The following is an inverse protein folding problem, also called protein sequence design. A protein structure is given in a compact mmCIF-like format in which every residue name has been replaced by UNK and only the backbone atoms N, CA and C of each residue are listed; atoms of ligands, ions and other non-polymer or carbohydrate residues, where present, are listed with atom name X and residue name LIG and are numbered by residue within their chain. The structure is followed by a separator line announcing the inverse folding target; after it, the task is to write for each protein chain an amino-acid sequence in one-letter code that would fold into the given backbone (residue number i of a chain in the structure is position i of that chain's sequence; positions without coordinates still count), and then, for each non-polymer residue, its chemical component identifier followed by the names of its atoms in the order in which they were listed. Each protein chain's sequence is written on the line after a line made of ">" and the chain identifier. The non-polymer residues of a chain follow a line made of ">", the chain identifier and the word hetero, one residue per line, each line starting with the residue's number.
data_IF_493694151640
#
_entry.id   IF_493694151640
#
_cell.length_a   1.000
_cell.length_b   1.000
_cell.length_c   1.000
_cell.angle_alpha   90.00
_cell.angle_beta   90.00
_cell.angle_gamma   90.00
#
_symmetry.space_group_name_H-M   'P 1'
#
loop_
_entity.id
_entity.type
_entity.pdbx_description
1 polymer ?
#
# COMPACT_ATOMS: atom_id res chain seq x y z
N UNK A 1 -0.47 -32.68 15.51
CA UNK A 1 -0.23 -32.18 13.91
C UNK A 1 -0.78 -30.90 13.21
N UNK A 2 0.47 -30.27 12.85
CA UNK A 2 0.72 -29.22 11.71
C UNK A 2 -0.53 -29.69 10.64
N UNK A 3 -1.28 -29.34 10.30
CA UNK A 3 -2.60 -28.89 9.17
C UNK A 3 -2.09 -28.21 7.75
N UNK A 4 -2.28 -28.21 6.73
CA UNK A 4 -1.65 -27.49 5.51
C UNK A 4 -2.34 -26.26 6.16
N UNK A 5 -2.75 -25.81 6.62
CA UNK A 5 -3.97 -24.21 7.06
C UNK A 5 -2.51 -23.66 8.13
N UNK A 6 -1.57 -24.22 9.11
CA UNK A 6 -0.33 -24.02 9.82
C UNK A 6 0.85 -23.87 8.84
N UNK A 7 1.14 -25.05 7.98
CA UNK A 7 1.88 -24.66 7.23
C UNK A 7 1.90 -23.10 6.43
N UNK A 8 0.61 -23.27 5.83
CA UNK A 8 0.48 -21.65 4.97
C UNK A 8 1.12 -20.83 5.22
N UNK A 9 0.54 -20.39 6.91
CA UNK A 9 0.35 -19.30 7.38
C UNK A 9 1.97 -19.14 7.95
N UNK A 10 2.35 -20.31 8.18
CA UNK A 10 4.11 -20.52 8.97
C UNK A 10 5.16 -19.84 7.57
N UNK A 11 4.52 -20.30 6.35
CA UNK A 11 5.12 -19.87 5.00
C UNK A 11 4.80 -18.41 4.96
N UNK A 12 3.91 -17.92 4.90
CA UNK A 12 3.70 -16.65 4.35
C UNK A 12 4.60 -15.67 5.70
N UNK A 13 3.85 -16.11 7.22
CA UNK A 13 4.79 -15.14 8.07
C UNK A 13 6.46 -15.04 8.32
N UNK A 14 6.90 -16.03 7.35
CA UNK A 14 8.42 -16.22 7.61
C UNK A 14 8.74 -15.26 6.20
N UNK A 15 7.97 -15.32 4.83
CA UNK A 15 8.56 -14.86 3.78
C UNK A 15 8.09 -13.25 4.13
N UNK A 16 7.30 -12.69 4.77
CA UNK A 16 6.72 -11.15 5.79
C UNK A 16 8.24 -11.21 6.18
N UNK A 17 8.23 -11.66 7.26
CA UNK A 17 9.03 -11.02 7.97
C UNK A 17 10.58 -10.89 7.45
N UNK A 18 11.31 -11.87 6.22
CA UNK A 18 12.16 -12.16 5.49
C UNK A 18 12.30 -10.84 4.50
N UNK A 19 10.97 -9.98 4.40
CA UNK A 19 10.49 -9.10 3.27
C UNK A 19 10.94 -7.57 4.21
N UNK A 20 10.63 -7.68 5.76
CA UNK A 20 10.49 -6.57 6.43
C UNK A 20 12.15 -6.65 7.24
N UNK A 21 13.04 -7.73 7.41
CA UNK A 21 14.38 -7.63 7.32
C UNK A 21 15.36 -7.23 6.43
N UNK A 22 14.59 -6.46 5.05
CA UNK A 22 15.13 -6.32 4.52
C UNK A 22 15.95 -7.43 3.10
N UNK A 23 15.61 -8.60 3.15
CA UNK A 23 15.72 -9.94 2.46
C UNK A 23 14.88 -10.03 1.07
N UNK A 24 14.30 -9.38 0.80
CA UNK A 24 13.22 -9.42 -0.57
C UNK A 24 14.14 -9.93 -1.41
N UNK A 25 14.89 -8.65 -2.19
CA UNK A 25 15.98 -9.56 -3.17
C UNK A 25 16.04 -11.05 -3.12
N UNK A 26 16.31 -11.40 -1.84
CA UNK A 26 17.52 -12.54 -1.67
C UNK A 26 16.11 -13.88 -1.45
N UNK A 27 14.88 -14.06 -1.47
CA UNK A 27 14.13 -14.88 -1.01
C UNK A 27 14.04 -16.44 -2.08
N UNK A 28 14.48 -17.24 -1.32
CA UNK A 28 14.32 -18.59 -1.91
C UNK A 28 13.46 -19.90 -0.95
N UNK A 29 12.97 -20.72 -1.51
CA UNK A 29 12.64 -21.41 -0.82
C UNK A 29 13.39 -22.29 0.61
N UNK A 30 14.43 -22.25 0.20
CA UNK A 30 15.80 -22.70 1.21
C UNK A 30 15.59 -21.89 2.49
N UNK A 31 15.93 -20.08 1.56
CA UNK A 31 16.01 -18.73 2.93
C UNK A 31 14.05 -19.31 3.53
N UNK A 32 13.37 -19.18 3.04
CA UNK A 32 11.78 -19.26 3.76
C UNK A 32 12.00 -20.53 4.54
N UNK A 33 12.42 -21.59 4.09
CA UNK A 33 12.17 -22.90 5.19
C UNK A 33 13.57 -23.10 6.14
N UNK A 34 14.26 -22.03 6.02
CA UNK A 34 15.42 -22.05 7.04
C UNK A 34 14.63 -21.31 8.14
N UNK A 35 14.24 -19.96 7.88
CA UNK A 35 13.63 -19.15 8.54
C UNK A 35 12.02 -19.06 9.11
N UNK A 36 11.35 -19.73 8.65
CA UNK A 36 10.25 -20.60 9.49
C UNK A 36 9.88 -21.45 10.22
N UNK A 37 11.39 -22.55 9.97
CA UNK A 37 11.42 -23.93 10.54
C UNK A 37 10.62 -24.90 9.57
N UNK A 38 10.74 -24.80 8.51
CA UNK A 38 9.61 -25.96 7.53
C UNK A 38 10.95 -26.64 6.69
N UNK A 39 10.08 -27.48 5.37
CA UNK A 39 11.37 -28.15 4.78
C UNK A 39 11.12 -27.34 3.50
N UNK A 40 11.60 -27.72 2.83
CA UNK A 40 11.47 -27.28 1.42
C UNK A 40 10.15 -28.03 0.13
N UNK A 41 10.24 -28.86 0.63
CA UNK A 41 9.22 -29.55 0.28
C UNK A 41 7.92 -29.70 1.15
N UNK A 42 7.58 -29.46 2.36
CA UNK A 42 6.63 -28.46 2.43
C UNK A 42 6.34 -27.24 2.00
N UNK A 43 6.75 -26.48 1.50
CA UNK A 43 6.59 -25.41 0.99
C UNK A 43 6.13 -25.84 -0.91
N UNK A 44 7.34 -26.59 -1.67
CA UNK A 44 6.73 -26.70 -2.96
C UNK A 44 5.20 -27.45 -3.12
N UNK A 45 5.00 -28.07 -1.61
CA UNK A 45 3.93 -28.80 -2.02
C UNK A 45 2.62 -28.43 -1.63
N UNK A 46 2.71 -26.40 -1.28
CA UNK A 46 1.67 -25.45 -1.57
C UNK A 46 2.22 -24.69 -2.17
N UNK A 47 3.37 -24.07 -2.54
CA UNK A 47 3.36 -23.53 -3.78
C UNK A 47 4.50 -23.41 -4.61
N UNK A 48 4.03 -23.31 -5.82
CA UNK A 48 5.01 -23.82 -7.23
C UNK A 48 6.17 -23.28 -6.91
N UNK A 49 6.49 -21.43 -7.00
CA UNK A 49 7.37 -20.98 -6.39
C UNK A 49 7.15 -19.41 -5.64
N UNK A 50 8.42 -18.84 -5.03
CA UNK A 50 8.25 -17.25 -4.17
C UNK A 50 7.28 -16.60 -5.25
N UNK A 51 7.14 -16.19 -6.08
CA UNK A 51 6.30 -15.55 -6.76
C UNK A 51 4.51 -15.50 -6.33
N UNK A 52 4.47 -16.85 -6.28
CA UNK A 52 3.36 -17.42 -5.92
C UNK A 52 2.66 -16.93 -4.19
N UNK A 53 3.84 -17.21 -3.38
CA UNK A 53 4.06 -16.88 -2.07
C UNK A 53 3.55 -15.21 -2.11
N UNK A 54 4.45 -14.54 -3.15
CA UNK A 54 4.68 -12.76 -3.42
C UNK A 54 3.17 -12.20 -3.16
N UNK A 55 2.40 -13.61 -4.68
CA UNK A 55 1.37 -13.10 -4.83
C UNK A 55 0.53 -12.78 -3.95
N UNK A 56 0.07 -14.25 -2.80
CA UNK A 56 -1.03 -14.25 -1.86
C UNK A 56 -0.89 -13.33 -0.42
N UNK A 57 0.30 -13.31 -0.17
CA UNK A 57 0.82 -11.89 0.60
C UNK A 57 0.18 -10.85 -0.05
N UNK A 58 0.47 -10.36 -0.95
CA UNK A 58 -0.19 -9.54 -2.07
C UNK A 58 -1.60 -9.25 -1.45
N UNK A 59 -2.30 -10.35 -1.62
CA UNK A 59 -3.76 -11.08 -1.78
C UNK A 59 -4.47 -10.35 -0.39
N UNK A 60 -4.00 -10.71 0.71
CA UNK A 60 -3.92 -10.68 2.00
C UNK A 60 -3.99 -9.46 2.47
N UNK A 61 -2.89 -8.60 2.31
CA UNK A 61 -2.62 -7.15 1.81
C UNK A 61 -2.98 -6.56 1.71
N UNK A 62 -3.67 -6.65 0.51
CA UNK A 62 -5.08 -5.96 -0.12
C UNK A 62 -6.22 -6.33 -0.06
N UNK A 63 -6.95 -7.11 0.78
CA UNK A 63 -7.80 -7.57 1.68
C UNK A 63 -8.04 -6.64 2.49
N UNK A 64 -6.88 -7.20 3.64
CA UNK A 64 -7.05 -6.04 4.83
C UNK A 64 -7.08 -4.48 4.80
N UNK A 65 -6.22 -3.86 3.50
CA UNK A 65 -6.64 -2.52 3.14
C UNK A 65 -7.66 -2.31 2.67
N UNK A 66 -8.43 -2.83 2.17
CA UNK A 66 -9.84 -3.00 1.43
C UNK A 66 -10.73 -2.41 2.75
N UNK A 67 -10.66 -3.59 3.62
CA UNK A 67 -11.36 -3.49 4.48
C UNK A 67 -11.91 -2.02 5.71
N UNK A 68 -10.01 -1.69 5.63
CA UNK A 68 -10.12 -0.58 6.61
C UNK A 68 -10.45 0.66 5.69
N UNK A 69 -9.95 1.06 4.29
CA UNK A 69 -10.68 1.49 3.04
C UNK A 69 -11.97 1.88 3.11
N UNK A 70 -12.48 0.84 3.45
CA UNK A 70 -14.17 0.40 3.29
C UNK A 70 -14.61 1.02 4.67
N UNK A 71 -13.92 0.57 5.85
CA UNK A 71 -14.76 1.02 6.95
C UNK A 71 -14.38 2.86 7.12
N UNK A 72 -13.18 3.58 6.79
CA UNK A 72 -12.91 4.87 7.03
C UNK A 72 -13.37 5.83 5.92
N UNK A 73 -13.76 5.14 4.77
CA UNK A 73 -14.97 5.83 3.62
C UNK A 73 -15.95 6.19 4.06
N UNK A 74 -16.56 5.56 5.20
CA UNK A 74 -18.05 5.51 5.77
C UNK A 74 -18.05 6.63 6.40
N UNK A 75 -16.80 7.32 7.05
CA UNK A 75 -16.85 8.13 8.39
C UNK A 75 -16.82 9.64 7.62
N UNK A 76 -17.38 10.44 9.01
CA UNK A 76 -17.49 11.98 8.57
C UNK A 76 -16.50 12.93 9.15
N UNK A 77 -16.40 14.49 8.13
CA UNK A 77 -15.78 15.18 8.87
C UNK A 77 -13.94 15.63 8.28
N UNK A 78 -13.65 16.34 8.32
CA UNK A 78 -12.07 16.27 8.18
C UNK A 78 -11.14 15.24 7.87
N UNK A 79 -10.88 14.98 9.76
CA UNK A 79 -10.63 13.76 10.37
C UNK A 79 -10.25 12.45 9.88
N UNK A 80 -11.69 11.89 9.71
CA UNK A 80 -11.82 10.90 9.24
C UNK A 80 -11.24 10.77 7.31
N UNK A 81 -11.63 11.73 6.50
CA UNK A 81 -10.69 12.52 5.25
C UNK A 81 -8.98 12.21 5.29
N UNK A 82 -8.82 12.54 6.54
CA UNK A 82 -7.17 12.74 6.85
C UNK A 82 -6.53 11.02 7.30
N UNK A 83 -7.38 10.38 7.81
CA UNK A 83 -7.01 9.05 8.35
C UNK A 83 -7.75 8.48 6.87
N UNK A 84 -8.13 8.23 5.99
CA UNK A 84 -7.98 7.69 5.22
C UNK A 84 -7.07 8.07 3.67
N UNK A 85 -6.73 9.58 3.57
CA UNK A 85 -5.55 9.80 2.79
C UNK A 85 -4.17 9.23 3.63
N UNK A 86 -3.89 9.47 5.17
CA UNK A 86 -2.72 8.33 5.81
C UNK A 86 -2.95 7.27 5.39
N UNK A 87 -3.80 6.56 5.65
CA UNK A 87 -3.85 4.92 5.27
C UNK A 87 -3.45 4.76 3.77
N UNK A 88 -4.07 5.34 2.57
CA UNK A 88 -3.87 4.94 1.39
C UNK A 88 -2.42 5.23 1.01
N UNK A 89 -1.79 6.53 1.28
CA UNK A 89 -0.73 6.58 1.24
C UNK A 89 0.64 6.54 1.65
N UNK A 90 0.28 5.51 3.05
CA UNK A 90 1.21 4.70 3.42
C UNK A 90 1.06 3.74 3.28
N UNK A 91 0.02 3.11 2.58
CA UNK A 91 0.23 0.99 2.20
C UNK A 91 0.79 1.83 0.46
N UNK A 92 0.93 2.78 -0.53
CA UNK A 92 1.39 3.29 -1.04
C UNK A 92 2.90 3.44 -0.96
N UNK A 93 3.28 4.09 -0.39
CA UNK A 93 4.72 4.32 -0.06
C UNK A 93 5.57 2.90 0.15
N UNK A 94 4.93 2.03 1.09
CA UNK A 94 5.83 0.58 1.97
C UNK A 94 5.72 -0.16 0.60
N UNK A 95 4.94 -0.27 -0.55
CA UNK A 95 5.21 -0.43 -1.51
C UNK A 95 5.96 -0.36 -2.63
N UNK A 96 6.14 1.14 -3.07
CA UNK A 96 6.86 1.78 -3.92
C UNK A 96 8.25 1.62 -3.44
N UNK A 97 8.84 1.53 -1.60
CA UNK A 97 9.96 1.26 -1.30
C UNK A 97 10.30 -0.33 -1.88
N UNK A 98 9.96 -1.25 -1.90
CA UNK A 98 9.69 -2.80 -1.92
C UNK A 98 9.95 -2.69 -3.29
N UNK A 99 9.08 -2.05 -4.54
CA UNK A 99 9.46 -2.08 -5.60
C UNK A 99 10.85 -1.88 -6.53
N UNK A 100 11.29 -0.96 -5.44
CA UNK A 100 13.15 -0.14 -6.35
C UNK A 100 13.67 -1.39 -5.52
N UNK A 101 13.70 -1.91 -4.39
CA UNK A 101 14.90 -3.01 -4.62
C UNK A 101 14.75 -4.62 -4.66
N UNK A 102 13.80 -5.01 -5.44
CA UNK A 102 13.23 -5.67 -6.02
C UNK A 102 13.69 -5.90 -7.60
N UNK A 103 13.99 -6.73 -8.63
CA UNK A 103 14.15 -6.84 -9.71
C UNK A 103 12.65 -6.73 -10.46
N UNK A 104 12.89 -6.00 -11.35
CA UNK A 104 11.67 -5.91 -12.22
C UNK A 104 10.47 -7.29 -12.88
N UNK A 105 11.50 -8.18 -12.76
CA UNK A 105 11.02 -9.68 -13.21
C UNK A 105 10.53 -10.56 -11.90
N UNK A 106 10.71 -10.03 -10.60
CA UNK A 106 10.46 -10.60 -9.42
C UNK A 106 9.08 -9.94 -8.90
N UNK A 107 8.15 -10.71 -8.17
CA UNK A 107 6.96 -9.90 -7.94
C UNK A 107 5.84 -9.26 -8.98
N UNK A 108 5.97 -9.63 -10.45
CA UNK A 108 5.51 -8.91 -11.69
C UNK A 108 4.24 -9.34 -11.46
N UNK A 109 3.38 -9.94 -10.75
CA UNK A 109 1.57 -10.15 -10.80
C UNK A 109 1.52 -9.52 -9.13
N UNK A 110 2.00 -9.46 -8.61
CA UNK A 110 1.87 -9.01 -7.26
C UNK A 110 1.19 -6.94 -7.55
N UNK A 111 2.64 -6.92 -8.66
CA UNK A 111 2.97 -5.68 -8.95
C UNK A 111 1.23 -4.84 -9.54
N UNK A 112 1.03 -5.38 -10.41
CA UNK A 112 0.23 -5.56 -11.47
C UNK A 112 -1.21 -5.77 -10.46
N UNK A 113 -1.26 -6.62 -9.71
CA UNK A 113 -2.36 -6.32 -8.80
C UNK A 113 -2.61 -4.90 -8.33
N UNK A 114 -1.40 -4.89 -7.27
CA UNK A 114 -1.66 -3.22 -7.27
C UNK A 114 -1.82 -1.95 -8.00
N UNK A 115 -1.16 -2.03 -9.42
CA UNK A 115 -1.70 -1.21 -10.08
C UNK A 115 -2.92 -1.35 -10.83
N UNK A 116 -3.95 -2.08 -10.28
CA UNK A 116 -4.87 -2.21 -10.74
C UNK A 116 -5.84 -2.22 -9.60
N UNK A 117 -5.65 -2.17 -8.70
CA UNK A 117 -6.31 -1.83 -7.42
C UNK A 117 -6.45 -0.45 -7.60
N UNK A 118 -5.23 0.38 -7.48
CA UNK A 118 -4.84 1.50 -7.31
C UNK A 118 -5.80 2.62 -8.67
N UNK A 119 -5.82 1.86 -9.42
CA UNK A 119 -6.68 2.73 -11.04
C UNK A 119 -7.74 2.45 -10.90
N UNK A 120 -8.60 1.44 -10.70
CA UNK A 120 -9.93 0.73 -10.43
C UNK A 120 -10.49 0.84 -9.48
N UNK A 121 -10.29 0.25 -8.24
CA UNK A 121 -10.70 -0.01 -6.78
C UNK A 121 -10.59 1.30 -5.63
N UNK A 122 -9.67 2.14 -5.69
CA UNK A 122 -9.14 2.88 -4.62
C UNK A 122 -9.80 4.47 -4.91
N UNK A 123 -10.35 4.57 -6.00
CA UNK A 123 -11.24 6.08 -6.10
C UNK A 123 -12.87 5.78 -5.74
N UNK A 124 -13.10 4.82 -5.58
CA UNK A 124 -14.54 4.41 -5.14
C UNK A 124 -14.56 4.98 -3.64
N UNK A 125 -13.51 4.35 -2.65
CA UNK A 125 -13.60 4.81 -1.08
C UNK A 125 -13.77 6.33 -1.25
N UNK A 126 -13.12 6.90 -2.38
CA UNK A 126 -13.13 8.61 -1.98
C UNK A 126 -14.50 8.94 -2.48
N UNK A 127 -15.22 8.28 -3.91
CA UNK A 127 -16.26 8.65 -4.39
C UNK A 127 -17.16 8.53 -3.05
N UNK A 128 -17.61 7.19 -2.41
CA UNK A 128 -18.18 6.84 -1.31
C UNK A 128 -18.38 7.94 -0.31
N UNK A 129 -16.87 8.21 0.13
CA UNK A 129 -16.56 9.17 1.02
C UNK A 129 -17.30 10.80 0.97
N UNK A 130 -17.01 11.11 -0.27
CA UNK A 130 -17.49 12.49 -0.30
C UNK A 130 -18.99 12.76 -0.69
N UNK A 131 -19.83 11.45 -1.17
CA UNK A 131 -21.82 11.36 -1.49
C UNK A 131 -21.62 11.46 0.25
N UNK A 132 -21.42 11.24 1.44
CA UNK A 132 -21.38 11.21 2.68
C UNK A 132 -20.95 12.57 3.33
N UNK A 133 -19.80 13.33 2.61
CA UNK A 133 -19.15 14.32 3.49
C UNK A 133 -19.26 15.21 2.29
N UNK A 134 -20.09 15.81 1.73
CA UNK A 134 -20.63 17.09 0.99
C UNK A 134 -20.03 18.46 1.32
N UNK A 135 -20.17 18.37 2.88
CA UNK A 135 -19.40 19.45 3.18
C UNK A 135 -18.53 20.36 2.86
N UNK A 136 -17.21 19.00 2.93
CA UNK A 136 -16.28 18.99 2.62
C UNK A 136 -15.53 19.36 1.08
N UNK A 137 -16.39 19.00 0.40
CA UNK A 137 -16.54 19.26 -1.45
C UNK A 137 -16.55 20.81 -1.98
N UNK A 138 -15.07 21.76 -2.19
CA UNK A 138 -15.31 22.84 -2.72
C UNK A 138 -16.61 22.40 -3.68
N UNK A 139 -17.56 23.89 -3.02
CA UNK A 139 -18.68 24.65 -3.51
C UNK A 139 -18.52 24.67 -4.70
N UNK A 140 -20.05 23.90 -5.56
CA UNK A 140 -19.91 24.03 -6.78
C UNK A 140 -20.78 22.66 -7.59
N UNK A 141 -21.63 22.54 -8.78
CA UNK A 141 -21.33 21.35 -9.57
C UNK A 141 -20.26 20.01 -10.14
N UNK A 142 -19.54 20.20 -8.56
CA UNK A 142 -18.48 18.81 -8.95
C UNK A 142 -19.17 17.51 -8.94
N UNK A 143 -18.68 16.96 -10.14
CA UNK A 143 -18.50 15.47 -10.29
C UNK A 143 -17.81 14.57 -9.19
N UNK A 144 -18.26 13.67 -8.14
CA UNK A 144 -17.95 13.30 -6.99
C UNK A 144 -17.33 12.06 -7.87
N UNK A 145 -17.42 11.33 -9.25
CA UNK A 145 -16.65 10.42 -9.83
C UNK A 145 -15.18 10.98 -10.44
N UNK A 146 -15.05 12.26 -11.40
CA UNK A 146 -14.18 12.74 -11.39
C UNK A 146 -13.56 13.04 -10.29
N UNK A 147 -13.83 13.39 -8.95
CA UNK A 147 -13.02 14.54 -7.94
C UNK A 147 -12.34 13.47 -6.88
N UNK A 148 -13.30 12.23 -7.26
CA UNK A 148 -12.53 10.69 -6.60
C UNK A 148 -11.04 10.20 -6.57
N UNK A 149 -11.65 10.11 -8.00
CA UNK A 149 -10.47 9.51 -9.51
C UNK A 149 -9.33 10.74 -9.42
N UNK A 150 -10.10 11.71 -9.39
CA UNK A 150 -8.55 12.95 -9.12
C UNK A 150 -7.93 12.82 -8.07
N UNK A 151 -8.57 12.39 -6.68
CA UNK A 151 -7.80 12.06 -5.21
C UNK A 151 -6.11 10.65 -5.16
N UNK A 152 -7.50 9.93 -5.65
CA UNK A 152 -6.59 8.54 -6.34
C UNK A 152 -5.35 8.90 -7.04
N UNK A 153 -5.27 9.58 -8.51
CA UNK A 153 -4.38 9.95 -9.06
C UNK A 153 -3.40 10.61 -8.47
N UNK A 154 -3.69 11.18 -7.38
CA UNK A 154 -3.32 12.78 -6.34
C UNK A 154 -1.97 11.96 -5.68
N UNK A 155 -2.54 10.93 -5.25
CA UNK A 155 -1.85 9.58 -4.52
C UNK A 155 -0.47 8.94 -5.21
N UNK A 156 -1.39 8.77 -6.64
CA UNK A 156 -0.32 8.00 -7.34
C UNK A 156 0.60 8.95 -7.79
N UNK A 157 0.25 10.45 -7.62
CA UNK A 157 1.29 11.45 -8.22
C UNK A 157 2.75 11.66 -7.51
N UNK A 158 2.54 10.96 -6.65
CA UNK A 158 4.16 10.15 -5.86
C UNK A 158 4.88 9.39 -6.31
N UNK A 159 4.74 9.02 -6.94
CA UNK A 159 5.47 7.86 -8.02
C UNK A 159 5.92 7.85 -9.25
N UNK A 160 5.30 8.75 -9.89
CA UNK A 160 5.49 9.04 -11.36
C UNK A 160 7.44 9.25 -11.22
N UNK A 161 7.55 8.36 -11.85
CA UNK A 161 8.91 8.44 -12.20
C UNK A 161 9.51 9.48 -13.09
N UNK A 162 8.33 10.46 -13.75
CA UNK A 162 8.16 11.80 -14.13
C UNK A 162 8.70 12.92 -13.07
N UNK A 163 8.32 12.73 -11.50
CA UNK A 163 8.59 13.54 -11.00
C UNK A 163 10.17 13.19 -10.06
N UNK A 164 10.86 12.14 -10.47
CA UNK A 164 12.21 11.99 -9.88
C UNK A 164 13.06 12.49 -10.83
N UNK A 165 13.14 13.09 -11.36
CA UNK A 165 14.00 14.16 -12.50
C UNK A 165 13.78 15.84 -11.45
N UNK A 166 12.35 16.21 -10.98
CA UNK A 166 12.58 17.16 -10.35
C UNK A 166 13.02 17.41 -8.42
N UNK A 167 12.53 15.89 -8.08
CA UNK A 167 12.56 15.79 -6.61
C UNK A 167 13.30 14.58 -6.37
N UNK A 168 14.63 14.70 -6.36
CA UNK A 168 15.57 13.31 -5.64
C UNK A 168 14.90 12.85 -4.70
N UNK A 169 15.14 13.72 -3.56
CA UNK A 169 14.24 13.17 -1.55
C UNK A 169 12.93 12.84 -2.10
N UNK A 170 13.16 11.46 -1.38
CA UNK A 170 11.69 10.60 -1.05
C UNK A 170 10.80 11.67 -0.20
N UNK A 171 11.46 12.49 0.91
CA UNK A 171 10.57 13.11 2.17
C UNK A 171 10.03 14.54 1.49
N UNK A 172 10.35 14.84 0.29
CA UNK A 172 10.81 16.06 -0.69
C UNK A 172 9.07 15.65 -1.30
N UNK A 173 9.28 14.17 -2.09
CA UNK A 173 7.82 13.97 -2.77
C UNK A 173 7.07 14.02 -2.07
N UNK A 174 7.03 13.26 -0.31
CA UNK A 174 5.64 13.41 0.75
C UNK A 174 4.95 14.45 0.67
N UNK A 175 6.04 15.99 0.87
CA UNK A 175 5.82 16.98 1.51
C UNK A 175 4.61 17.31 0.19
N UNK A 176 5.35 16.92 -0.93
CA UNK A 176 4.92 17.79 -1.90
C UNK A 176 2.92 17.22 -2.61
N UNK A 177 3.15 15.57 -2.23
CA UNK A 177 1.98 14.88 -2.25
C UNK A 177 0.67 15.38 -1.29
N UNK A 178 1.20 15.76 -0.42
CA UNK A 178 0.78 16.09 0.85
C UNK A 178 -0.10 17.69 0.29
N UNK A 179 0.63 18.32 0.13
CA UNK A 179 0.46 19.58 -0.31
C UNK A 179 -0.57 19.90 -1.80
N UNK A 180 -0.07 18.67 -2.47
CA UNK A 180 -1.22 18.34 -3.65
C UNK A 180 -3.03 18.32 -3.07
N UNK A 181 -2.70 17.34 -2.04
CA UNK A 181 -3.75 16.85 -1.55
C UNK A 181 -4.23 17.98 -0.50
N UNK A 182 -3.93 18.63 -0.05
CA UNK A 182 -4.13 19.76 0.46
C UNK A 182 -5.01 20.55 -0.11
N UNK A 183 -4.43 21.68 -1.27
CA UNK A 183 -4.90 22.05 -1.98
C UNK A 183 -6.29 21.67 -2.82
N UNK A 184 -6.55 20.47 -2.97
CA UNK A 184 -7.85 19.86 -3.15
C UNK A 184 -8.91 20.44 -2.58
N UNK A 185 -8.65 20.43 -1.07
CA UNK A 185 -9.38 20.84 0.33
C UNK A 185 -9.49 21.99 0.56
N UNK A 186 -8.85 23.08 -0.12
CA UNK A 186 -8.83 24.22 -0.07
C UNK A 186 -7.82 24.48 1.23
N UNK A 187 -7.11 23.76 1.29
CA UNK A 187 -6.57 23.59 2.71
C UNK A 187 -4.82 24.22 2.04
N UNK A 188 -4.19 24.79 2.99
CA UNK A 188 -2.75 25.18 3.16
C UNK A 188 -1.66 23.91 3.76
N UNK A 189 -2.43 23.08 4.61
CA UNK A 189 -1.75 21.67 5.09
C UNK A 189 -2.81 20.79 5.32
N UNK A 190 -2.89 19.64 5.04
CA UNK A 190 -3.12 18.65 5.88
C UNK A 190 -2.01 18.29 7.00
N UNK A 191 -3.44 17.87 8.25
CA UNK A 191 -2.01 16.84 9.38
C UNK A 191 -2.48 15.28 8.90
N UNK A 192 -1.68 14.85 8.11
CA UNK A 192 -1.82 13.54 8.38
C UNK A 192 -1.65 12.58 9.92
N UNK A 193 -2.35 11.93 10.27
CA UNK A 193 -2.19 11.24 11.12
C UNK A 193 -1.03 10.38 11.39
N UNK A 194 -0.15 10.63 12.64
CA UNK A 194 1.22 10.13 12.32
C UNK A 194 1.73 9.31 11.61
N UNK A 195 2.01 9.34 10.64
CA UNK A 195 3.19 8.72 9.75
C UNK A 195 4.35 7.86 10.32
N UNK A 196 4.30 7.13 11.09
CA UNK A 196 5.34 6.22 10.64
C UNK A 196 5.82 5.65 9.89
N UNK A 197 6.92 5.43 8.86
CA UNK A 197 6.94 4.61 7.66
C UNK A 197 8.03 3.39 8.53
N UNK A 198 7.64 2.47 7.65
CA UNK A 198 8.95 1.05 8.57
C UNK A 198 10.10 1.58 8.80
N UNK A 199 10.91 2.73 8.16
CA UNK A 199 12.32 3.31 8.16
C UNK A 199 12.69 3.84 9.27
N UNK A 200 11.29 4.43 9.84
CA UNK A 200 11.36 5.51 11.04
C UNK A 200 11.48 4.10 12.62
N UNK A 201 10.74 3.15 12.61
CA UNK A 201 10.90 2.01 13.27
C UNK A 201 12.03 1.66 13.77
N UNK A 202 12.75 1.37 12.27
CA UNK A 202 14.01 0.63 12.39
C UNK A 202 15.65 1.37 13.11
N UNK A 203 15.37 2.35 12.88
CA UNK A 203 16.01 3.63 13.36
C UNK A 203 15.81 4.14 15.01
N UNK A 204 14.33 3.30 15.29
CA UNK A 204 14.50 3.51 17.33
C UNK A 204 14.67 2.06 17.92
N UNK A 205 15.02 1.02 17.37
CA UNK A 205 15.69 -0.32 17.94
C UNK A 205 17.11 -0.29 17.70
#
# INVERSE_FOLDING_TARGET
>A
MDTEHNFKERILQSTLDLILLGKAPLLSFELIAEHGNLTVETISSIYDDVDAISLDLTVGALTKHREESLALSKQKGLEALSNLLTHDLKFFYDLEMDRKIVTPSQYSESFLLFDEYMSNELPNYYIQYLQHNQDIVPSGEKDLFYYGHFIAHSILFFNRVQLAPYVNKLEDRKIITEQIIASLFKKSHFTLSKFQTQDEQHQLS
#
